data_IF_439307947535
#
_entry.id   IF_439307947535
#
_cell.length_a   1.000
_cell.length_b   1.000
_cell.length_c   1.000
_cell.angle_alpha   90.00
_cell.angle_beta   90.00
_cell.angle_gamma   90.00
#
_symmetry.space_group_name_H-M   'P 1'
#
loop_
_entity.id
_entity.type
_entity.pdbx_description
1 polymer ?
#
# COMPACT_ATOMS: atom_id res chain seq x y z
N UNK A 1 -15.45 -18.73 8.72
CA UNK A 1 -14.96 -17.95 10.09
C UNK A 1 -14.55 -16.54 10.03
N UNK A 2 -14.41 -15.73 11.22
CA UNK A 2 -13.98 -14.17 10.89
C UNK A 2 -12.63 -13.95 10.75
N UNK A 3 -12.49 -13.00 9.41
CA UNK A 3 -10.82 -12.82 9.47
C UNK A 3 -10.51 -12.26 10.67
N UNK A 4 -9.21 -12.59 11.16
CA UNK A 4 -8.68 -11.16 12.33
C UNK A 4 -7.33 -10.72 11.63
N UNK A 5 -7.25 -9.38 12.23
CA UNK A 5 -6.12 -8.70 11.62
C UNK A 5 -5.15 -8.37 13.21
N UNK A 6 -4.10 -8.75 12.75
CA UNK A 6 -2.96 -7.81 13.91
C UNK A 6 -2.67 -6.15 13.80
N UNK A 7 -2.79 -6.18 14.82
CA UNK A 7 -2.34 -4.31 14.85
C UNK A 7 -1.02 -4.17 15.88
N UNK A 8 0.17 -3.72 15.17
CA UNK A 8 1.28 -3.69 15.99
C UNK A 8 0.80 -2.58 17.25
N UNK A 9 1.17 -2.48 18.27
CA UNK A 9 1.31 -1.27 19.46
C UNK A 9 2.01 -0.61 18.83
N UNK A 10 2.99 -0.59 18.48
CA UNK A 10 3.85 0.73 18.27
C UNK A 10 2.97 2.02 17.16
N UNK A 11 2.14 1.40 16.91
CA UNK A 11 1.37 2.12 15.95
C UNK A 11 1.02 3.38 16.92
N UNK A 12 0.31 3.69 17.73
CA UNK A 12 0.45 4.58 19.00
C UNK A 12 1.69 5.40 19.38
N UNK A 13 3.04 4.58 19.27
CA UNK A 13 4.23 5.69 19.71
C UNK A 13 4.55 5.96 18.03
N UNK A 14 4.36 5.47 17.09
CA UNK A 14 4.76 6.24 16.29
C UNK A 14 4.82 7.73 15.50
N UNK A 15 6.19 8.22 15.21
CA UNK A 15 6.22 9.31 14.74
C UNK A 15 5.18 10.34 14.33
N UNK A 16 5.00 10.17 12.86
CA UNK A 16 3.94 10.17 12.02
C UNK A 16 2.62 10.36 13.14
N UNK A 17 2.54 9.40 14.03
CA UNK A 17 1.02 9.02 13.95
C UNK A 17 0.73 9.98 15.44
N UNK A 18 1.76 10.20 15.76
CA UNK A 18 1.84 11.03 17.66
C UNK A 18 1.30 12.90 16.93
N UNK A 19 2.61 13.30 15.79
CA UNK A 19 3.04 14.50 15.31
C UNK A 19 2.46 14.64 14.47
N UNK A 20 1.36 14.24 13.85
CA UNK A 20 0.70 14.36 12.08
C UNK A 20 -1.15 14.33 11.78
N UNK A 21 -0.88 13.30 12.62
CA UNK A 21 -2.24 12.17 12.72
C UNK A 21 -3.60 13.06 13.44
N UNK A 22 -5.28 13.51 13.25
CA UNK A 22 -5.74 13.87 13.90
C UNK A 22 -6.51 12.44 14.68
N UNK A 23 -7.71 12.37 15.73
CA UNK A 23 -7.91 11.30 16.07
C UNK A 23 -9.17 10.40 14.43
N UNK A 24 -9.10 11.73 14.03
CA UNK A 24 -10.42 11.15 12.82
C UNK A 24 -8.83 10.28 11.76
N UNK A 25 -8.33 10.47 11.36
CA UNK A 25 -6.78 10.14 10.99
C UNK A 25 -6.55 8.58 11.25
N UNK A 26 -6.05 8.68 12.60
CA UNK A 26 -5.87 7.53 13.48
C UNK A 26 -6.91 6.26 13.47
N UNK A 27 -8.65 7.03 13.43
CA UNK A 27 -9.74 5.63 13.39
C UNK A 27 -9.84 5.02 11.58
N UNK A 28 -9.33 6.31 10.78
CA UNK A 28 -9.48 5.96 9.34
C UNK A 28 -8.09 4.76 9.01
N UNK A 29 -6.49 5.09 9.30
CA UNK A 29 -5.57 4.07 9.72
C UNK A 29 -6.13 2.96 9.78
N UNK A 30 -6.73 2.84 11.28
CA UNK A 30 -7.06 1.51 11.57
C UNK A 30 -8.18 0.98 11.27
N UNK A 31 -8.96 1.46 10.52
CA UNK A 31 -9.71 1.20 9.53
C UNK A 31 -10.14 0.77 8.39
N UNK A 32 -9.16 1.20 7.73
CA UNK A 32 -7.92 0.84 6.79
C UNK A 32 -7.50 -0.62 7.11
N UNK A 33 -6.93 -1.12 8.20
CA UNK A 33 -6.09 -2.31 7.97
C UNK A 33 -7.25 -3.30 8.92
N UNK A 34 -8.02 -3.23 9.80
CA UNK A 34 -8.96 -4.26 10.22
C UNK A 34 -10.49 -4.19 9.32
N UNK A 35 -10.48 -3.41 8.36
CA UNK A 35 -12.02 -3.74 7.88
C UNK A 35 -12.23 -5.02 7.22
N UNK A 36 -13.43 -5.98 7.14
CA UNK A 36 -14.00 -7.01 6.63
C UNK A 36 -13.30 -7.27 5.36
N UNK A 37 -13.42 -6.09 4.25
CA UNK A 37 -12.59 -6.27 3.05
C UNK A 37 -10.82 -6.65 2.75
N UNK A 38 -10.39 -6.22 3.94
CA UNK A 38 -8.78 -5.93 4.06
C UNK A 38 -8.00 -7.38 3.39
N UNK A 39 -7.36 -7.47 2.84
CA UNK A 39 -6.55 -8.73 2.38
C UNK A 39 -4.71 -8.75 3.27
N UNK A 40 -4.47 -9.44 3.02
CA UNK A 40 -3.47 -9.86 3.67
C UNK A 40 -2.52 -8.81 2.84
N UNK A 41 -1.93 -8.93 1.54
CA UNK A 41 -1.76 -7.89 0.54
C UNK A 41 -1.43 -6.64 1.13
N UNK A 42 -2.56 -6.31 1.55
CA UNK A 42 -2.77 -4.86 1.90
C UNK A 42 -3.29 -3.68 0.41
N UNK A 43 -3.72 -4.70 -0.70
CA UNK A 43 -4.38 -3.47 -1.58
C UNK A 43 -5.37 -4.67 -2.10
N UNK A 44 -6.41 -4.24 -2.18
CA UNK A 44 -8.06 -4.52 -2.22
C UNK A 44 -9.17 -3.81 -2.75
N UNK A 45 -10.46 -4.25 -2.90
CA UNK A 45 -11.27 -3.12 -3.36
C UNK A 45 -12.11 -2.83 -2.25
N UNK A 46 -12.26 -1.01 -1.74
CA UNK A 46 -12.88 -0.70 -1.26
C UNK A 46 -13.74 0.67 -1.82
N UNK A 47 -14.76 0.24 -2.07
CA UNK A 47 -15.17 1.59 -2.67
C UNK A 47 -15.64 2.55 -1.66
N UNK A 48 -15.63 3.66 -1.98
CA UNK A 48 -15.88 4.94 -0.78
C UNK A 48 -17.39 5.03 -0.36
N UNK A 49 -17.83 4.52 -0.92
CA UNK A 49 -19.06 4.56 -0.29
C UNK A 49 -19.47 3.53 0.45
N UNK A 50 -19.19 2.36 0.62
CA UNK A 50 -18.56 1.03 1.88
C UNK A 50 -17.39 1.94 2.83
N UNK A 51 -16.65 2.72 2.60
CA UNK A 51 -16.00 3.22 3.80
C UNK A 51 -17.32 4.32 4.32
N UNK A 52 -17.74 4.99 3.79
CA UNK A 52 -18.28 5.99 4.18
C UNK A 52 -19.84 5.26 5.12
N UNK A 53 -20.47 4.24 5.13
CA UNK A 53 -21.62 3.12 5.37
C UNK A 53 -20.39 2.80 6.93
N UNK A 54 -19.55 2.16 6.90
CA UNK A 54 -19.25 1.53 8.00
C UNK A 54 -18.30 2.22 9.35
N UNK A 55 -17.64 3.25 8.59
CA UNK A 55 -17.25 4.18 9.44
C UNK A 55 -17.77 5.43 10.03
N UNK A 56 -19.09 5.79 9.58
CA UNK A 56 -20.05 6.43 9.65
C UNK A 56 -19.98 7.95 9.59
N UNK A 57 -18.77 7.91 8.20
CA UNK A 57 -18.30 9.67 7.51
C UNK A 57 -19.46 9.67 6.44
N UNK A 58 -19.38 11.05 6.38
CA UNK A 58 -20.27 11.46 5.11
C UNK A 58 -18.79 11.19 3.70
N UNK A 59 -19.45 10.89 3.06
CA UNK A 59 -18.59 10.85 1.23
C UNK A 59 -18.06 11.61 1.45
N UNK A 60 -17.57 13.18 1.55
CA UNK A 60 -17.37 14.06 1.42
C UNK A 60 -16.20 14.21 2.07
N UNK A 61 -16.68 13.75 3.48
CA UNK A 61 -15.53 13.55 4.91
C UNK A 61 -14.54 12.07 4.54
N UNK A 62 -14.69 11.07 3.67
CA UNK A 62 -13.68 10.15 3.61
C UNK A 62 -13.07 10.50 1.89
N UNK A 63 -13.39 11.55 0.98
CA UNK A 63 -12.92 11.67 -0.04
C UNK A 63 -11.62 12.69 0.65
N UNK A 64 -11.55 13.77 1.60
CA UNK A 64 -10.80 14.55 2.16
C UNK A 64 -9.47 13.65 2.63
N UNK A 65 -10.09 12.42 3.56
CA UNK A 65 -9.31 11.31 4.23
C UNK A 65 -8.56 10.67 3.19
N UNK A 66 -9.12 10.15 2.20
CA UNK A 66 -8.43 9.81 1.30
C UNK A 66 -7.13 10.53 0.60
N UNK A 67 -7.76 11.49 0.15
CA UNK A 67 -6.89 12.29 -0.37
C UNK A 67 -5.45 13.05 0.69
N UNK A 68 -5.83 12.77 2.06
CA UNK A 68 -4.53 13.32 3.03
C UNK A 68 -3.36 12.05 3.16
N UNK A 69 -4.26 11.09 3.07
CA UNK A 69 -3.67 10.05 3.33
C UNK A 69 -2.64 9.40 2.11
N UNK A 70 -3.05 10.22 0.53
CA UNK A 70 -2.24 10.10 -0.35
C UNK A 70 -1.31 11.02 -0.85
N UNK A 71 -1.62 12.44 -0.36
CA UNK A 71 -0.66 13.36 -0.41
C UNK A 71 0.01 13.84 0.23
N UNK A 72 -0.61 13.82 1.83
CA UNK A 72 -0.25 14.65 2.68
C UNK A 72 0.90 12.84 3.77
N UNK A 73 0.29 11.93 3.74
CA UNK A 73 1.14 10.89 4.73
C UNK A 73 1.84 9.90 4.05
N UNK A 74 1.33 10.01 2.46
CA UNK A 74 1.60 8.88 1.73
C UNK A 74 1.84 7.36 1.88
N UNK A 75 0.76 7.08 2.84
CA UNK A 75 0.23 5.93 3.22
C UNK A 75 -0.42 5.33 2.41
N UNK A 76 -1.21 5.51 2.07
CA UNK A 76 -1.91 5.02 0.26
C UNK A 76 -1.49 5.41 -0.83
N UNK A 77 -2.37 4.37 -1.85
CA UNK A 77 -2.66 4.66 -2.69
C UNK A 77 -4.05 4.30 -3.59
N UNK A 78 -5.06 5.23 -3.74
CA UNK A 78 -6.55 4.88 -4.39
C UNK A 78 -6.77 4.95 -5.58
N UNK A 79 -7.18 3.76 -6.62
CA UNK A 79 -7.54 3.97 -7.60
C UNK A 79 -9.47 3.93 -7.65
N UNK A 80 -9.69 5.21 -8.50
CA UNK A 80 -10.81 5.63 -8.13
C UNK A 80 -11.11 5.05 -9.72
N UNK A 81 -10.81 4.23 -10.60
CA UNK A 81 -11.42 3.68 -11.29
C UNK A 81 -11.92 2.51 -11.28
N UNK A 82 -11.28 1.78 -10.19
CA UNK A 82 -11.10 -0.20 -10.09
C UNK A 82 -11.43 0.05 -8.37
N UNK A 83 -11.48 1.68 -7.75
CA UNK A 83 -12.41 1.90 -6.52
C UNK A 83 -11.43 0.51 -4.73
N UNK A 84 -9.78 0.74 -5.70
CA UNK A 84 -9.45 -0.07 -4.85
C UNK A 84 -8.36 0.59 -4.15
N UNK A 85 -7.45 0.15 -2.86
CA UNK A 85 -7.02 0.99 -2.46
C UNK A 85 -5.36 -0.12 -1.73
N UNK A 86 -4.53 0.56 -2.07
CA UNK A 86 -3.06 -0.02 -1.74
C UNK A 86 -2.87 0.57 -0.69
N UNK A 87 -2.04 -0.31 0.34
CA UNK A 87 -1.86 0.38 1.89
C UNK A 87 -0.08 0.29 1.41
N UNK A 88 0.32 0.76 1.49
CA UNK A 88 2.19 0.63 1.29
C UNK A 88 2.97 0.16 2.06
N UNK A 89 2.63 0.94 3.38
CA UNK A 89 3.15 0.13 4.26
C UNK A 89 2.90 -0.94 5.04
N UNK A 90 1.70 -1.96 4.52
CA UNK A 90 0.97 -2.91 5.40
C UNK A 90 2.45 -3.84 5.49
N UNK A 91 2.27 -4.60 4.45
CA UNK A 91 3.15 -5.74 4.30
C UNK A 91 4.50 -6.03 5.50
N UNK A 92 4.92 -4.74 5.88
CA UNK A 92 6.23 -4.54 6.53
C UNK A 92 5.71 -5.28 8.34
N UNK A 93 4.73 -4.85 8.41
CA UNK A 93 3.95 -5.51 9.35
C UNK A 93 3.19 -6.32 9.56
N UNK A 94 2.38 -6.91 8.66
CA UNK A 94 1.40 -7.77 8.71
C UNK A 94 1.59 -9.22 8.49
N UNK A 95 3.01 -9.56 7.72
CA UNK A 95 3.82 -10.77 7.83
C UNK A 95 4.29 -10.30 8.92
N UNK A 96 3.86 -11.43 10.25
CA UNK A 96 4.97 -11.83 11.19
C UNK A 96 6.02 -13.18 10.95
N UNK A 97 5.32 -14.58 10.05
CA UNK A 97 5.80 -15.14 9.63
C UNK A 97 5.84 -15.67 8.52
N UNK A 98 6.83 -16.12 7.63
CA UNK A 98 6.87 -16.14 6.38
C UNK A 98 6.46 -17.73 6.52
N UNK A 99 6.51 -18.51 4.87
CA UNK A 99 6.37 -19.61 4.95
C UNK A 99 5.28 -20.18 3.51
N UNK A 100 5.31 -21.30 2.39
CA UNK A 100 4.45 -21.37 1.91
C UNK A 100 3.12 -21.30 1.55
N UNK A 101 2.55 -21.32 2.54
CA UNK A 101 0.74 -21.02 2.53
C UNK A 101 0.58 -19.72 2.84
N UNK A 102 1.46 -18.51 3.55
CA UNK A 102 1.01 -17.31 3.31
C UNK A 102 1.82 -16.67 1.80
N UNK A 103 2.60 -17.23 1.38
CA UNK A 103 3.30 -17.00 -0.20
C UNK A 103 2.18 -17.48 -1.17
N UNK A 104 1.95 -18.55 -1.05
CA UNK A 104 0.55 -18.93 -1.85
C UNK A 104 -0.77 -18.09 -1.77
N UNK A 105 -1.14 -17.35 -0.58
CA UNK A 105 -1.49 -16.46 -0.16
C UNK A 105 -1.93 -15.23 -1.02
N UNK A 106 -0.69 -14.39 -0.35
CA UNK A 106 0.07 -13.27 -1.44
C UNK A 106 -1.01 -13.77 -2.92
N UNK A 107 0.00 -14.47 -3.53
CA UNK A 107 0.46 -14.72 -4.80
C UNK A 107 -1.57 -14.77 -5.59
N UNK A 108 -2.12 -15.34 -4.98
CA UNK A 108 -4.16 -15.19 -5.15
C UNK A 108 -4.33 -13.93 -5.00
N UNK A 109 -3.77 -13.37 -4.12
CA UNK A 109 -4.08 -11.74 -3.66
C UNK A 109 -3.71 -10.92 -4.85
N UNK A 110 -2.69 -10.84 -5.24
CA UNK A 110 -1.90 -10.42 -6.45
C UNK A 110 -2.77 -10.33 -7.57
N UNK A 111 -2.80 -11.66 -8.00
CA UNK A 111 -4.07 -11.94 -8.84
C UNK A 111 -5.45 -11.42 -8.70
N UNK A 112 -5.86 -11.15 -7.60
CA UNK A 112 -7.34 -10.69 -7.61
C UNK A 112 -7.07 -8.78 -7.69
N UNK A 113 -6.21 -8.52 -8.14
CA UNK A 113 -6.01 -6.83 -7.93
C UNK A 113 -6.23 -6.49 -9.22
N UNK A 114 -6.98 -5.54 -9.71
CA UNK A 114 -7.07 -5.47 -11.10
C UNK A 114 -7.11 -4.11 -11.01
N UNK A 115 -6.31 -3.30 -11.03
CA UNK A 115 -5.45 -2.06 -11.33
C UNK A 115 -4.09 -2.32 -10.62
N UNK A 116 -2.90 -2.38 -11.93
CA UNK A 116 -1.55 -2.94 -12.55
C UNK A 116 -0.97 -1.81 -11.61
N UNK A 117 -1.13 -0.72 -11.61
CA UNK A 117 -0.33 1.01 -10.97
C UNK A 117 -0.67 0.75 -9.41
N UNK A 118 -1.43 0.23 -8.94
CA UNK A 118 -1.32 -0.16 -7.42
C UNK A 118 -0.63 -1.01 -7.35
N UNK A 119 -0.01 -2.44 -8.12
CA UNK A 119 1.38 -3.47 -7.64
C UNK A 119 2.59 -2.39 -7.74
N UNK A 120 3.02 -1.61 -9.01
CA UNK A 120 3.83 -0.51 -8.99
C UNK A 120 4.39 -0.01 -7.64
N UNK A 121 3.08 0.58 -7.32
CA UNK A 121 3.28 1.29 -5.94
C UNK A 121 3.85 0.61 -5.04
N UNK A 122 3.12 -0.67 -4.48
CA UNK A 122 3.31 -1.68 -3.51
C UNK A 122 5.29 -2.32 -3.72
N UNK A 123 5.72 -2.15 -5.04
CA UNK A 123 6.44 -2.87 -5.45
C UNK A 123 7.86 -1.48 -4.95
N UNK A 124 7.60 -0.32 -5.59
CA UNK A 124 8.43 0.59 -4.80
C UNK A 124 8.96 0.77 -3.55
N UNK A 125 7.48 0.56 -2.71
CA UNK A 125 7.48 0.39 -1.06
C UNK A 125 8.24 -0.54 -0.75
N UNK A 126 7.73 -1.68 -1.34
CA UNK A 126 8.34 -3.10 -0.87
C UNK A 126 9.91 -2.80 -0.70
N UNK A 127 10.58 -2.80 -2.44
CA UNK A 127 11.91 -2.47 -2.58
C UNK A 127 12.92 -1.49 -1.74
N UNK A 128 12.37 0.24 -1.17
CA UNK A 128 12.70 0.54 -0.48
C UNK A 128 12.97 0.04 1.08
N UNK A 129 11.92 -0.68 1.43
CA UNK A 129 11.92 -1.44 2.99
C UNK A 129 13.03 -2.92 2.87
N UNK A 130 12.95 -3.27 1.71
CA UNK A 130 14.43 -4.47 1.56
C UNK A 130 15.35 -4.02 1.81
N UNK A 131 15.96 -2.79 1.11
CA UNK A 131 17.23 -2.50 2.12
C UNK A 131 17.76 -2.31 3.50
N UNK A 132 16.34 -1.95 4.30
CA UNK A 132 16.83 -2.01 5.60
C UNK A 132 15.96 -3.42 5.97
N UNK A 133 15.47 -4.42 5.86
CA UNK A 133 15.12 -5.52 6.06
C UNK A 133 16.36 -6.60 6.40
N UNK A 134 15.81 -7.17 7.41
CA UNK A 134 16.77 -8.66 7.27
C UNK A 134 15.93 -9.83 7.12
N UNK A 135 14.76 -9.91 6.89
CA UNK A 135 14.06 -10.71 6.97
C UNK A 135 13.60 -11.63 5.61
N UNK A 136 13.57 -12.89 5.49
CA UNK A 136 13.71 -13.54 4.18
C UNK A 136 12.57 -13.67 3.15
N UNK A 137 11.28 -13.55 4.31
CA UNK A 137 10.37 -13.27 3.54
C UNK A 137 10.10 -12.07 2.71
N UNK A 138 10.84 -10.75 3.42
CA UNK A 138 10.75 -9.88 2.19
C UNK A 138 10.91 -10.17 0.58
N UNK A 139 12.47 -10.01 1.19
CA UNK A 139 13.01 -10.59 -0.40
C UNK A 139 11.73 -11.48 -1.03
N UNK A 140 11.17 -12.65 -0.78
CA UNK A 140 10.40 -13.58 -1.38
C UNK A 140 9.17 -12.95 -1.50
N UNK A 141 8.77 -11.75 -0.75
CA UNK A 141 7.22 -11.18 -1.42
C UNK A 141 7.64 -10.49 -2.72
N UNK A 142 8.65 -9.89 -2.56
CA UNK A 142 9.33 -8.84 -3.52
C UNK A 142 9.00 -9.20 -4.76
N UNK A 143 9.73 -10.71 -5.05
CA UNK A 143 9.89 -12.09 -5.97
C UNK A 143 8.09 -11.89 -6.64
N UNK A 144 7.76 -12.25 -5.48
CA UNK A 144 6.06 -12.40 -6.32
C UNK A 144 5.24 -11.40 -7.30
N UNK A 145 5.91 -10.43 -6.59
CA UNK A 145 5.16 -8.92 -6.74
C UNK A 145 5.82 -8.68 -7.99
N UNK A 146 6.94 -8.49 -8.47
CA UNK A 146 7.81 -9.02 -9.95
C UNK A 146 7.24 -9.52 -10.95
N UNK A 147 7.51 -10.81 -10.19
CA UNK A 147 6.77 -11.79 -11.72
C UNK A 147 5.26 -11.24 -11.65
N UNK A 148 4.46 -11.49 -10.71
CA UNK A 148 3.15 -10.66 -11.12
C UNK A 148 3.04 -9.95 -12.36
N UNK A 149 4.04 -8.32 -12.01
CA UNK A 149 4.08 -7.45 -12.59
C UNK A 149 3.99 -7.82 -14.17
N UNK A 150 5.49 -8.81 -14.15
CA UNK A 150 6.02 -9.27 -15.62
C UNK A 150 5.11 -9.72 -15.90
N UNK A 151 4.36 -10.77 -15.54
CA UNK A 151 2.55 -11.52 -16.47
C UNK A 151 2.12 -10.52 -16.73
N UNK A 152 1.93 -9.08 -16.33
CA UNK A 152 0.78 -8.32 -16.56
C UNK A 152 1.61 -7.58 -17.68
N UNK A 153 2.82 -7.62 -18.02
CA UNK A 153 3.44 -6.56 -19.05
C UNK A 153 4.07 -5.49 -18.12
N UNK A 154 3.90 -4.96 -17.19
CA UNK A 154 4.47 -3.69 -16.62
C UNK A 154 6.10 -3.92 -16.14
N UNK A 155 6.21 -2.31 -16.49
CA UNK A 155 7.64 -2.05 -16.46
C UNK A 155 8.15 -1.38 -14.77
N UNK A 156 8.92 -2.34 -14.34
CA UNK A 156 9.52 -1.57 -13.07
C UNK A 156 10.24 -0.48 -13.69
N UNK A 157 10.06 0.88 -13.27
CA UNK A 157 11.00 1.77 -13.19
C UNK A 157 12.44 1.36 -12.99
N UNK A 158 13.48 1.49 -13.08
CA UNK A 158 14.95 1.42 -12.50
C UNK A 158 14.93 2.86 -11.94
N UNK A 159 15.23 3.29 -10.90
CA UNK A 159 15.49 4.44 -10.35
C UNK A 159 17.01 5.26 -11.14
N UNK A 160 18.06 4.40 -12.13
CA UNK A 160 18.43 5.03 -13.27
C UNK A 160 17.87 5.93 -14.19
N UNK A 161 16.90 5.39 -14.28
CA UNK A 161 15.87 6.21 -15.22
C UNK A 161 15.48 7.77 -15.13
N UNK A 162 15.40 7.68 -13.73
CA UNK A 162 15.24 9.47 -13.30
C UNK A 162 15.80 10.25 -13.13
N UNK A 163 17.59 9.92 -13.52
CA UNK A 163 18.56 10.78 -13.32
C UNK A 163 18.97 11.34 -14.70
N UNK A 164 18.28 10.12 -15.73
CA UNK A 164 18.45 10.81 -16.79
C UNK A 164 18.11 12.36 -17.76
N UNK A 165 16.38 11.95 -17.19
CA UNK A 165 15.43 13.02 -17.62
C UNK A 165 15.79 14.39 -16.91
N UNK A 166 16.55 14.14 -15.81
CA UNK A 166 16.95 15.68 -15.05
C UNK A 166 18.03 16.42 -15.72
N UNK A 167 19.08 15.10 -16.10
CA UNK A 167 20.06 16.27 -17.14
C UNK A 167 19.90 16.62 -18.75
N UNK A 168 18.74 16.15 -19.35
CA UNK A 168 18.08 16.86 -20.61
C UNK A 168 17.59 18.13 -20.46
N UNK A 169 17.26 18.30 -19.29
CA UNK A 169 16.27 20.02 -19.11
C UNK A 169 16.85 21.06 -18.61
N UNK A 170 18.70 20.84 -18.46
CA UNK A 170 19.53 21.74 -18.17
C UNK A 170 20.47 22.36 -19.82
N UNK A 171 20.44 21.61 -20.78
CA UNK A 171 21.39 22.37 -21.73
C UNK A 171 20.87 23.08 -22.78
N UNK A 172 19.05 23.44 -22.56
CA UNK A 172 18.22 24.23 -23.51
C UNK A 172 17.91 25.69 -22.80
N UNK A 173 18.77 26.39 -22.25
CA UNK A 173 18.81 28.07 -21.88
C UNK A 173 19.96 28.60 -22.08
N UNK A 174 20.32 28.95 -23.31
CA UNK A 174 21.25 29.96 -23.76
C UNK A 174 20.65 30.56 -24.90
#
# INVERSE_FOLDING_TARGET
MPIKRLIDTRFWSDGQVLDSYSPEDKLFALYLRTNPHSSQLGVYALPKRTMSFEIGYTPEAIAVLLDRFQTKYHDIVYSDATQEVAILGYLKSSIIKGGKPVLDLLKRELEEVIDGDLLLHLHEAMADFLGLSTREVDGQILKLIEAELQCRGLRIQNQNDKDNDNEINHDNKI
#
